data_IF_926987985904
#
_entry.id   IF_926987985904
#
_cell.length_a   1.000
_cell.length_b   1.000
_cell.length_c   1.000
_cell.angle_alpha   90.00
_cell.angle_beta   90.00
_cell.angle_gamma   90.00
#
_symmetry.space_group_name_H-M   'P 1'
#
loop_
_entity.id
_entity.type
_entity.pdbx_description
1 polymer ?
#
# COMPACT_ATOMS: atom_id res chain seq x y z
N UNK A 1 47.94 26.23 25.49
CA UNK A 1 46.05 26.93 25.91
C UNK A 1 45.27 26.22 24.31
N UNK A 2 45.78 27.36 23.21
CA UNK A 2 45.52 27.52 21.82
C UNK A 2 45.02 26.09 21.44
N UNK A 3 46.26 25.39 21.36
CA UNK A 3 45.81 24.35 20.57
C UNK A 3 44.72 23.08 21.37
N UNK A 4 44.84 22.65 22.89
CA UNK A 4 44.11 21.82 23.70
C UNK A 4 42.29 22.56 23.40
N UNK A 5 42.21 24.06 22.66
CA UNK A 5 40.71 24.13 22.41
C UNK A 5 40.60 23.77 20.90
N UNK A 6 41.69 23.67 20.40
CA UNK A 6 41.19 23.23 19.00
C UNK A 6 40.87 22.06 19.22
N UNK A 7 41.57 21.11 19.82
CA UNK A 7 41.44 19.86 20.12
C UNK A 7 40.12 19.14 20.63
N UNK A 8 39.47 20.23 21.48
CA UNK A 8 38.51 19.55 22.18
C UNK A 8 37.05 20.43 21.27
N UNK A 9 37.32 21.06 20.33
CA UNK A 9 36.28 21.45 19.67
C UNK A 9 36.31 20.88 18.28
N UNK A 10 37.31 20.20 18.00
CA UNK A 10 37.41 19.24 16.72
C UNK A 10 36.87 17.66 17.00
N UNK A 11 37.10 17.30 18.47
CA UNK A 11 36.34 16.22 18.86
C UNK A 11 34.96 16.17 18.91
N UNK A 12 34.51 17.11 19.44
CA UNK A 12 33.09 18.04 20.04
C UNK A 12 32.20 17.68 18.14
N UNK A 13 32.87 18.51 17.35
CA UNK A 13 32.13 18.49 15.86
C UNK A 13 32.50 16.72 15.51
N UNK A 14 33.61 16.29 15.46
CA UNK A 14 33.42 14.97 15.09
C UNK A 14 32.51 13.98 15.52
N UNK A 15 32.47 13.93 16.80
CA UNK A 15 31.32 13.16 17.09
C UNK A 15 29.82 13.67 17.17
N UNK A 16 29.62 14.87 16.91
CA UNK A 16 28.48 15.58 16.27
C UNK A 16 28.09 14.93 14.74
N UNK A 17 29.00 14.96 14.07
CA UNK A 17 29.25 14.74 12.49
C UNK A 17 28.83 12.98 12.28
N UNK A 18 29.41 12.19 13.25
CA UNK A 18 29.72 10.81 13.11
C UNK A 18 27.97 10.45 13.87
N UNK A 19 27.44 10.69 14.56
CA UNK A 19 26.31 10.49 15.41
C UNK A 19 25.18 10.80 14.35
N UNK A 20 25.28 12.26 13.25
CA UNK A 20 24.50 12.21 12.35
C UNK A 20 24.86 11.61 10.71
N UNK A 21 25.61 11.14 10.74
CA UNK A 21 26.00 10.33 9.45
C UNK A 21 25.58 8.71 9.71
N UNK A 22 25.63 8.60 11.19
CA UNK A 22 24.77 7.01 11.45
C UNK A 22 23.03 7.18 11.19
N UNK A 23 22.70 8.15 11.25
CA UNK A 23 21.37 8.32 11.08
C UNK A 23 21.11 7.66 10.01
N UNK A 24 19.56 6.92 10.27
CA UNK A 24 19.20 5.84 8.99
C UNK A 24 18.93 7.13 7.56
N UNK A 25 19.27 6.53 6.61
CA UNK A 25 18.57 7.64 5.22
C UNK A 25 17.21 7.17 5.05
N UNK A 26 16.27 8.29 5.35
CA UNK A 26 15.09 8.22 5.79
C UNK A 26 14.45 7.77 4.07
N UNK A 27 13.19 7.10 4.34
CA UNK A 27 12.86 6.21 3.16
C UNK A 27 12.76 7.06 2.09
N UNK A 28 12.65 6.76 1.10
CA UNK A 28 12.55 7.45 0.00
C UNK A 28 10.98 7.61 0.17
N UNK A 29 10.30 8.70 -0.31
CA UNK A 29 8.32 8.76 -0.30
C UNK A 29 7.91 8.18 -1.70
N UNK A 30 7.08 7.29 -1.29
CA UNK A 30 7.05 6.02 -1.95
C UNK A 30 6.63 7.18 -3.70
N UNK A 31 6.24 6.92 -4.90
CA UNK A 31 6.60 7.57 -6.22
C UNK A 31 5.19 8.06 -6.18
N UNK A 32 4.73 9.36 -6.42
CA UNK A 32 3.41 9.75 -6.75
C UNK A 32 3.21 8.69 -7.67
N UNK A 33 1.54 8.76 -7.81
CA UNK A 33 0.72 8.19 -8.59
C UNK A 33 0.96 8.88 -9.68
N UNK A 34 0.65 7.85 -11.15
CA UNK A 34 0.38 8.40 -12.99
C UNK A 34 -0.78 8.72 -13.20
N UNK A 35 -0.96 9.98 -13.41
CA UNK A 35 -2.57 10.22 -13.82
C UNK A 35 -2.91 9.32 -15.15
N UNK A 36 -3.51 8.52 -15.83
CA UNK A 36 -3.48 7.52 -16.70
C UNK A 36 -5.29 7.86 -17.43
N UNK A 37 -5.28 7.83 -18.63
CA UNK A 37 -6.54 7.60 -19.37
C UNK A 37 -6.85 6.60 -18.99
N UNK A 38 -8.16 5.94 -18.45
CA UNK A 38 -9.04 4.69 -18.23
C UNK A 38 -10.10 4.52 -18.78
N UNK A 39 -10.55 5.83 -19.54
CA UNK A 39 -12.38 5.87 -20.09
C UNK A 39 -12.80 6.00 -18.55
N UNK A 40 -14.50 6.06 -19.13
CA UNK A 40 -15.70 6.13 -18.38
C UNK A 40 -15.69 5.54 -17.05
N UNK A 41 -15.07 4.68 -17.04
CA UNK A 41 -15.77 3.44 -15.73
C UNK A 41 -14.00 3.04 -15.65
N UNK A 42 -13.84 3.00 -14.24
CA UNK A 42 -12.86 2.50 -13.60
C UNK A 42 -12.96 0.98 -13.45
N UNK A 43 -12.17 0.11 -13.64
CA UNK A 43 -12.18 -1.33 -13.49
C UNK A 43 -11.46 -1.86 -13.26
N UNK A 44 -11.79 -3.18 -12.76
CA UNK A 44 -10.77 -4.40 -12.05
C UNK A 44 -9.17 -4.00 -12.45
N UNK A 45 -8.90 -4.53 -14.02
CA UNK A 45 -8.08 -4.20 -14.50
C UNK A 45 -6.95 -3.04 -14.53
N UNK A 46 -7.21 -1.93 -13.57
CA UNK A 46 -6.82 -0.63 -13.72
C UNK A 46 -6.35 -0.81 -12.53
N UNK A 47 -6.83 -1.78 -11.31
CA UNK A 47 -6.45 -1.28 -9.97
C UNK A 47 -5.36 -2.28 -9.60
N UNK A 48 -4.37 -1.84 -8.55
CA UNK A 48 -3.29 -2.66 -8.53
C UNK A 48 -3.43 -2.99 -6.85
N UNK A 49 -3.79 -4.49 -6.36
CA UNK A 49 -4.42 -4.45 -5.04
C UNK A 49 -2.57 -5.34 -4.53
N UNK A 50 -2.53 -5.14 -3.08
CA UNK A 50 -1.34 -5.76 -2.47
C UNK A 50 -2.81 -6.76 -1.48
N UNK A 51 -2.66 -8.08 -1.50
CA UNK A 51 -3.16 -9.08 -0.56
C UNK A 51 -2.19 -9.39 0.84
N UNK A 52 -2.34 -8.83 1.77
CA UNK A 52 -1.56 -9.41 2.87
C UNK A 52 -2.28 -10.07 4.07
N UNK A 53 -1.67 -11.21 4.46
CA UNK A 53 -2.23 -11.94 5.19
C UNK A 53 -1.90 -11.35 6.96
N UNK A 54 -3.08 -11.19 7.84
CA UNK A 54 -3.16 -10.86 8.83
C UNK A 54 -3.18 -11.19 9.90
N UNK A 55 -3.30 -12.73 10.05
CA UNK A 55 -3.88 -13.58 10.82
C UNK A 55 -2.40 -15.03 10.76
N UNK A 56 -2.25 -15.39 11.61
CA UNK A 56 -1.87 -17.12 11.93
C UNK A 56 -2.16 -18.07 10.65
N UNK A 57 -2.97 -17.83 9.79
CA UNK A 57 -3.47 -18.75 8.83
C UNK A 57 -2.90 -18.96 7.79
N UNK A 58 -1.85 -20.42 7.58
CA UNK A 58 -1.35 -19.93 5.88
C UNK A 58 -2.28 -19.97 5.05
N UNK A 59 -1.39 -18.98 3.70
CA UNK A 59 -1.75 -19.85 2.26
C UNK A 59 -3.35 -18.26 2.22
N UNK A 60 -4.17 -17.63 3.04
CA UNK A 60 -4.79 -16.82 3.52
C UNK A 60 -4.61 -15.80 1.92
N UNK A 61 -3.68 -15.01 2.02
CA UNK A 61 -3.31 -14.50 1.09
C UNK A 61 -3.24 -15.06 -0.80
N UNK A 62 -2.66 -16.21 -0.68
CA UNK A 62 -2.36 -17.09 -1.76
C UNK A 62 -4.15 -17.10 -2.27
N UNK A 63 -4.72 -17.54 -1.47
CA UNK A 63 -6.40 -17.78 -1.88
C UNK A 63 -6.74 -16.62 -2.28
N UNK A 64 -7.02 -15.88 -1.23
CA UNK A 64 -7.90 -14.62 -1.66
C UNK A 64 -7.37 -13.41 -2.85
N UNK A 65 -6.02 -13.55 -3.47
CA UNK A 65 -5.25 -12.92 -4.24
C UNK A 65 -6.01 -13.83 -5.63
N UNK A 66 -5.85 -14.97 -5.28
CA UNK A 66 -6.37 -15.93 -6.57
C UNK A 66 -7.45 -15.46 -7.32
N UNK A 67 -8.77 -15.32 -5.98
CA UNK A 67 -9.93 -14.63 -6.19
C UNK A 67 -9.78 -13.56 -6.88
N UNK A 68 -9.16 -12.98 -6.08
CA UNK A 68 -9.34 -11.04 -7.04
C UNK A 68 -8.71 -11.22 -8.68
N UNK A 69 -7.56 -11.75 -8.36
CA UNK A 69 -6.95 -11.99 -10.01
C UNK A 69 -7.83 -12.63 -11.18
N UNK A 70 -8.72 -13.46 -10.59
CA UNK A 70 -9.79 -13.86 -11.44
C UNK A 70 -11.13 -12.81 -11.48
N UNK A 71 -11.23 -11.85 -10.52
CA UNK A 71 -12.05 -11.16 -10.61
C UNK A 71 -11.52 -9.75 -11.52
N UNK A 72 -10.28 -10.08 -12.16
CA UNK A 72 -9.46 -8.77 -12.89
C UNK A 72 -8.37 -8.16 -12.32
N UNK A 73 -8.21 -7.64 -11.51
CA UNK A 73 -7.81 -6.83 -10.41
C UNK A 73 -6.24 -6.99 -10.79
N UNK A 74 -5.11 -6.69 -10.70
CA UNK A 74 -4.27 -6.25 -10.79
C UNK A 74 -3.37 -6.50 -9.24
N UNK A 75 -3.37 -8.12 -8.85
CA UNK A 75 -2.85 -8.43 -7.79
C UNK A 75 -1.44 -8.10 -7.56
N UNK A 76 -0.74 -7.39 -7.23
CA UNK A 76 0.73 -7.31 -7.09
C UNK A 76 1.96 -7.69 -6.27
N UNK A 77 1.62 -7.90 -5.04
CA UNK A 77 2.19 -8.65 -3.68
C UNK A 77 0.64 -9.40 -3.20
N UNK A 78 1.28 -10.55 -2.55
CA UNK A 78 1.16 -11.70 -1.69
C UNK A 78 1.51 -11.55 -0.27
N UNK A 79 1.73 -11.48 0.54
CA UNK A 79 2.83 -11.35 1.67
C UNK A 79 1.80 -11.32 3.22
N UNK A 80 2.63 -11.33 3.88
CA UNK A 80 1.91 -10.60 5.37
C UNK A 80 1.85 -9.56 5.75
N UNK A 81 0.86 -9.09 6.81
CA UNK A 81 0.99 -7.86 7.19
C UNK A 81 1.83 -7.48 8.28
N UNK A 82 1.50 -6.41 8.84
CA UNK A 82 2.82 -6.08 9.38
C UNK A 82 2.82 -6.37 10.86
N UNK A 83 1.60 -7.38 10.92
CA UNK A 83 1.59 -8.02 12.15
C UNK A 83 0.45 -9.43 12.08
N UNK A 84 0.35 -10.16 12.97
CA UNK A 84 -0.40 -11.41 12.66
C UNK A 84 -1.80 -11.57 13.39
N UNK A 85 -2.07 -10.68 14.06
CA UNK A 85 -3.48 -10.60 15.17
C UNK A 85 -4.48 -9.53 14.80
N UNK A 86 -4.93 -9.41 13.41
CA UNK A 86 -6.21 -8.60 12.92
C UNK A 86 -7.40 -9.80 13.59
N UNK A 87 -7.62 -8.96 14.12
CA UNK A 87 -9.36 -9.76 14.32
C UNK A 87 -10.25 -9.07 13.07
N UNK A 88 -9.93 -8.14 12.74
CA UNK A 88 -10.66 -7.80 11.63
C UNK A 88 -9.74 -7.65 10.26
N UNK A 89 -11.01 -7.90 8.90
CA UNK A 89 -10.49 -7.71 7.64
C UNK A 89 -10.65 -6.11 7.67
N UNK A 90 -9.57 -5.69 6.40
CA UNK A 90 -9.65 -3.95 6.30
C UNK A 90 -9.14 -3.69 4.69
N UNK A 91 -9.48 -3.26 4.22
CA UNK A 91 -9.02 -2.52 2.78
C UNK A 91 -8.66 -1.02 3.79
N UNK A 92 -7.33 -0.78 3.01
CA UNK A 92 -6.20 0.30 3.35
C UNK A 92 -6.10 0.84 2.38
N UNK A 93 -5.98 2.39 1.92
CA UNK A 93 -5.31 3.00 0.96
C UNK A 93 -5.93 4.77 1.10
N UNK A 94 -5.35 4.94 -0.20
CA UNK A 94 -5.57 6.92 -0.24
C UNK A 94 -6.96 7.39 0.70
N UNK A 95 -8.01 7.38 0.37
CA UNK A 95 -8.87 7.82 0.91
C UNK A 95 -9.67 7.06 0.70
N UNK A 96 -11.67 7.27 1.45
CA UNK A 96 -12.89 6.78 1.07
C UNK A 96 -13.37 6.53 -0.02
N UNK A 97 -13.70 7.77 -0.67
CA UNK A 97 -13.52 8.12 -1.83
C UNK A 97 -12.72 8.12 -3.32
N UNK A 98 -12.39 7.52 -2.78
CA UNK A 98 -11.16 6.86 -3.93
C UNK A 98 -11.60 6.19 -4.57
N UNK A 99 -11.85 6.28 -6.14
CA UNK A 99 -12.30 5.08 -6.70
C UNK A 99 -11.25 3.80 -7.17
N UNK A 100 -10.36 3.69 -7.03
CA UNK A 100 -9.84 2.61 -6.19
C UNK A 100 -9.98 1.47 -5.31
N UNK A 101 -10.31 2.71 -4.20
CA UNK A 101 -11.00 1.47 -2.78
C UNK A 101 -11.85 1.77 -2.91
N UNK A 102 -13.07 2.78 -3.24
CA UNK A 102 -14.59 2.05 -3.67
C UNK A 102 -14.38 0.82 -4.36
N UNK A 103 -13.55 0.50 -5.55
CA UNK A 103 -13.93 -0.50 -6.45
C UNK A 103 -13.11 -1.69 -5.70
N UNK A 104 -12.14 -2.05 -5.46
CA UNK A 104 -11.74 -2.96 -4.29
C UNK A 104 -12.94 -3.28 -3.10
N UNK A 105 -13.34 -2.57 -2.25
CA UNK A 105 -14.43 -2.60 -1.65
C UNK A 105 -15.76 -3.62 -2.05
N UNK A 106 -16.16 -3.75 -3.52
CA UNK A 106 -17.33 -4.05 -4.00
C UNK A 106 -16.93 -5.96 -4.09
N UNK A 107 -15.57 -6.39 -4.26
CA UNK A 107 -15.10 -7.67 -3.87
C UNK A 107 -15.55 -7.79 -2.94
N UNK A 108 -16.27 -7.47 -1.91
CA UNK A 108 -16.73 -7.84 -0.43
C UNK A 108 -17.96 -7.71 -0.24
N UNK A 109 -18.78 -8.46 0.28
CA UNK A 109 -20.36 -7.86 1.34
C UNK A 109 -20.37 -6.62 2.29
N UNK A 110 -19.30 -7.09 3.16
CA UNK A 110 -18.79 -5.61 3.91
C UNK A 110 -17.49 -5.96 4.64
N UNK A 111 -16.43 -5.11 4.25
CA UNK A 111 -15.30 -4.85 4.98
C UNK A 111 -14.87 -3.60 5.12
N UNK A 112 -14.09 -3.55 6.37
CA UNK A 112 -13.66 -2.72 7.39
C UNK A 112 -12.50 -1.36 6.45
N UNK A 113 -12.69 -0.17 6.39
CA UNK A 113 -11.52 0.78 5.60
C UNK A 113 -11.28 1.61 6.29
N UNK A 114 -9.69 2.11 6.29
CA UNK A 114 -8.70 2.68 6.83
C UNK A 114 -7.76 3.64 5.93
N UNK A 115 -8.11 4.72 5.63
CA UNK A 115 -7.58 5.68 4.79
C UNK A 115 -6.04 6.17 5.49
N UNK A 116 -5.22 5.62 4.66
CA UNK A 116 -3.62 6.17 5.31
C UNK A 116 -3.00 7.66 4.43
N UNK A 117 -3.76 7.36 3.15
CA UNK A 117 -3.25 8.85 2.89
C UNK A 117 -2.00 8.79 1.86
N UNK A 118 -1.62 7.60 1.78
CA UNK A 118 -0.38 6.92 0.33
C UNK A 118 -0.80 7.82 -0.97
N UNK A 119 0.41 8.54 -1.65
CA UNK A 119 -0.31 8.96 -3.09
C UNK A 119 0.54 7.82 -4.22
N UNK A 120 0.69 6.81 -4.01
CA UNK A 120 1.19 5.94 -4.62
C UNK A 120 0.00 5.08 -5.17
N UNK A 121 -1.55 5.29 -4.73
CA UNK A 121 -2.71 4.80 -4.61
C UNK A 121 -2.97 3.26 -5.30
N UNK A 122 -1.97 2.54 -4.57
CA UNK A 122 -1.85 0.88 -4.06
C UNK A 122 -3.09 0.90 -3.07
N UNK A 123 -3.70 -0.21 -3.53
CA UNK A 123 -5.05 -0.73 -2.29
C UNK A 123 -4.30 -1.97 -1.59
N UNK A 124 -4.50 -1.84 -0.26
CA UNK A 124 -3.63 -3.10 0.31
C UNK A 124 -4.95 -3.95 1.27
N UNK A 125 -5.31 -4.86 0.92
CA UNK A 125 -6.55 -5.98 1.50
C UNK A 125 -6.02 -6.93 2.71
N UNK A 126 -5.88 -6.39 3.78
CA UNK A 126 -5.56 -7.00 5.00
C UNK A 126 -6.27 -8.09 5.34
N UNK A 127 -5.84 -9.22 5.73
CA UNK A 127 -7.14 -10.52 5.86
C UNK A 127 -6.96 -10.66 7.43
N UNK A 128 -8.05 -10.41 8.18
CA UNK A 128 -8.20 -10.78 10.00
C UNK A 128 -8.39 -12.58 9.80
N UNK A 129 -8.22 -12.45 11.44
CA UNK A 129 -8.65 -14.11 11.70
C UNK A 129 -10.20 -14.67 11.44
N UNK A 130 -10.83 -13.61 11.29
CA UNK A 130 -12.36 -13.93 10.47
C UNK A 130 -12.66 -14.30 9.42
N UNK A 131 -11.89 -13.57 8.30
CA UNK A 131 -11.93 -13.89 7.01
C UNK A 131 -12.67 -13.13 6.21
N UNK A 132 -12.69 -11.94 5.44
CA UNK A 132 -13.87 -11.51 4.69
C UNK A 132 -14.19 -11.77 3.67
N UNK A 133 -15.97 -11.67 3.76
CA UNK A 133 -17.08 -12.41 2.66
C UNK A 133 -16.69 -11.96 2.25
N UNK A 134 -16.69 -12.55 0.41
CA UNK A 134 -16.37 -12.32 -0.83
C UNK A 134 -18.20 -11.72 -1.28
N UNK A 135 -18.22 -10.88 -2.07
CA UNK A 135 -19.74 -10.33 -2.97
C UNK A 135 -19.83 -11.67 -3.33
N UNK A 136 -20.89 -12.11 -3.75
CA UNK A 136 -21.76 -12.59 -4.62
C UNK A 136 -22.36 -11.85 -5.87
N UNK A 137 -21.13 -12.49 -6.73
CA UNK A 137 -21.19 -12.01 -8.22
C UNK A 137 -20.83 -9.92 -8.63
N UNK A 138 -20.12 -9.19 -8.08
CA UNK A 138 -20.37 -8.41 -7.66
C UNK A 138 -20.06 -7.45 -9.14
N UNK A 139 -20.79 -6.48 -9.29
CA UNK A 139 -21.07 -5.55 -10.60
C UNK A 139 -19.46 -4.60 -10.65
N UNK A 140 -17.94 -4.76 -10.75
CA UNK A 140 -17.40 -3.89 -10.78
C UNK A 140 -17.57 -2.66 -11.78
N UNK A 141 -17.44 -1.55 -10.90
CA UNK A 141 -17.00 -0.27 -11.80
C UNK A 141 -17.31 0.30 -11.01
N UNK A 142 -16.15 1.83 -11.60
CA UNK A 142 -16.95 3.15 -10.90
C UNK A 142 -16.39 4.27 -11.71
N UNK A 143 -17.34 4.82 -11.71
CA UNK A 143 -17.86 6.12 -13.11
C UNK A 143 -16.67 7.17 -12.95
N UNK A 144 -16.04 7.66 -13.28
CA UNK A 144 -15.03 8.40 -13.69
C UNK A 144 -15.25 9.61 -14.49
N UNK A 145 -15.81 10.85 -14.53
CA UNK A 145 -16.31 11.69 -14.95
C UNK A 145 -14.90 12.23 -15.86
N UNK A 146 -14.03 12.49 -16.13
CA UNK A 146 -13.13 13.07 -16.29
C UNK A 146 -12.51 11.86 -16.88
N UNK A 147 -12.19 10.34 -16.91
CA UNK A 147 -12.22 8.89 -17.99
C UNK A 147 -10.71 9.06 -17.20
N UNK A 148 -10.45 9.80 -16.46
CA UNK A 148 -8.57 10.04 -15.41
C UNK A 148 -8.82 9.59 -14.40
N UNK A 149 -7.89 8.41 -13.99
CA UNK A 149 -7.80 7.86 -12.49
C UNK A 149 -6.21 8.24 -12.44
N UNK A 150 -5.60 8.64 -11.70
CA UNK A 150 -4.37 8.52 -10.55
C UNK A 150 -3.89 6.71 -10.22
N UNK A 151 -3.11 6.21 -10.72
CA UNK A 151 -3.05 4.97 -10.67
C UNK A 151 -1.54 4.55 -10.46
N UNK A 152 -1.03 3.22 -9.59
CA UNK A 152 0.33 3.29 -9.44
C UNK A 152 1.04 2.64 -10.60
N UNK A 153 2.47 3.17 -9.91
CA UNK A 153 3.70 2.82 -11.52
C UNK A 153 4.01 1.59 -10.79
N UNK A 154 3.65 0.42 -10.78
CA UNK A 154 4.71 -0.92 -10.64
C UNK A 154 6.05 -0.95 -10.36
N UNK A 155 6.95 -0.63 -11.85
CA UNK A 155 7.84 -0.74 -12.02
C UNK A 155 8.57 -0.01 -10.93
N UNK A 156 7.69 1.36 -9.93
CA UNK A 156 8.71 2.09 -9.16
C UNK A 156 8.68 1.63 -7.58
N UNK A 157 7.39 0.94 -7.37
CA UNK A 157 7.12 -0.05 -6.11
C UNK A 157 7.60 -1.06 -6.17
N UNK A 158 7.93 -2.01 -7.00
CA UNK A 158 9.34 -2.68 -7.19
C UNK A 158 10.61 -2.50 -6.37
N UNK A 159 11.17 -3.48 -5.30
CA UNK A 159 12.40 -3.75 -4.64
C UNK A 159 13.06 -4.01 -5.54
N UNK A 160 14.15 -3.98 -6.30
CA UNK A 160 15.31 -4.61 -7.03
C UNK A 160 15.40 -5.63 -7.15
N UNK A 161 15.20 -6.83 -7.45
CA UNK A 161 15.55 -7.77 -7.18
C UNK A 161 16.86 -8.69 -6.87
#
# INVERSE_FOLDING_TARGET
>A
MTLLILVALVYFAAQWGWDKAREPIPPTPPPPCVVKEVGPVLQPEHVYVNVLNGSKTNGLASRLGQILSADGFKVFKRWNADRDDYAVSEVVGHSEDAPEVVLVRQAFQDIAFRADGREDRFVDVIIGEEQPVLAENPEFGVALPDGKACLPDPQVGSPAG
#
